data_IF_670488089738
#
_entry.id   IF_670488089738
#
_cell.length_a   1.000
_cell.length_b   1.000
_cell.length_c   1.000
_cell.angle_alpha   90.00
_cell.angle_beta   90.00
_cell.angle_gamma   90.00
#
_symmetry.space_group_name_H-M   'P 1'
#
loop_
_entity.id
_entity.type
_entity.pdbx_description
1 polymer ?
#
# COMPACT_ATOMS: atom_id res chain seq x y z
N UNK A 1 -31.81 22.73 25.33
CA UNK A 1 -30.22 22.81 25.16
C UNK A 1 -29.36 21.90 24.08
N UNK A 2 -28.30 22.93 23.60
CA UNK A 2 -27.42 21.78 22.90
C UNK A 2 -26.41 20.87 23.95
N UNK A 3 -25.85 19.79 22.91
CA UNK A 3 -25.48 19.10 24.05
C UNK A 3 -24.21 19.53 24.41
N UNK A 4 -23.52 19.51 25.39
CA UNK A 4 -21.98 19.87 26.13
C UNK A 4 -21.40 19.29 25.73
N UNK A 5 -20.48 19.88 24.85
CA UNK A 5 -19.22 19.20 24.20
C UNK A 5 -18.56 18.52 25.60
N UNK A 6 -18.44 17.33 25.20
CA UNK A 6 -17.56 16.78 26.26
C UNK A 6 -16.42 16.61 25.78
N UNK A 7 -15.36 17.28 26.74
CA UNK A 7 -13.84 17.38 26.20
C UNK A 7 -13.38 16.33 26.32
N UNK A 8 -12.55 15.15 25.57
CA UNK A 8 -12.17 13.86 25.52
C UNK A 8 -10.91 14.54 26.68
N UNK A 9 -10.22 13.55 27.35
CA UNK A 9 -9.03 13.88 28.02
C UNK A 9 -8.00 13.79 27.15
N UNK A 10 -7.15 14.46 27.13
CA UNK A 10 -5.71 14.31 26.30
C UNK A 10 -5.15 12.55 26.37
N UNK A 11 -5.61 11.88 25.04
CA UNK A 11 -4.68 10.43 25.23
C UNK A 11 -3.20 10.50 25.46
N UNK A 12 -2.51 10.48 26.14
CA UNK A 12 -1.22 9.96 26.53
C UNK A 12 -0.37 9.52 25.43
N UNK A 13 0.70 9.95 24.37
CA UNK A 13 0.92 9.37 23.08
C UNK A 13 2.05 8.11 24.02
N UNK A 14 1.27 7.31 23.97
CA UNK A 14 2.28 5.84 24.56
C UNK A 14 2.99 5.33 23.02
N UNK A 15 4.21 5.48 22.97
CA UNK A 15 5.24 5.44 21.77
C UNK A 15 5.28 3.69 22.13
N UNK A 16 4.64 3.14 21.21
CA UNK A 16 4.76 1.74 20.80
C UNK A 16 5.97 1.48 19.72
N UNK A 17 5.93 2.63 18.84
CA UNK A 17 7.61 2.30 18.17
C UNK A 17 8.97 1.34 18.78
N UNK A 18 9.54 0.37 17.86
CA UNK A 18 10.85 0.27 18.44
C UNK A 18 11.84 1.09 18.62
N UNK A 19 12.45 1.12 19.84
CA UNK A 19 13.29 2.00 20.26
C UNK A 19 14.59 2.02 19.26
N UNK A 20 15.01 3.35 18.98
CA UNK A 20 16.08 3.69 17.74
C UNK A 20 17.13 4.35 17.96
N UNK A 21 18.10 4.18 17.80
CA UNK A 21 18.91 5.32 18.13
C UNK A 21 19.26 6.56 17.16
N UNK A 22 19.68 7.85 17.39
CA UNK A 22 19.39 8.67 16.89
C UNK A 22 20.49 8.63 15.76
N UNK A 23 19.74 8.61 14.18
CA UNK A 23 20.44 8.63 13.18
C UNK A 23 19.97 7.59 12.51
N UNK A 24 19.51 6.39 13.44
CA UNK A 24 18.71 5.00 12.27
C UNK A 24 17.45 5.46 11.65
N UNK A 25 17.12 4.54 10.77
CA UNK A 25 15.87 4.44 10.30
C UNK A 25 14.98 3.32 10.53
N UNK A 26 14.01 3.59 10.34
CA UNK A 26 12.65 2.55 10.96
C UNK A 26 11.79 2.65 9.21
N UNK A 27 12.45 0.99 8.78
CA UNK A 27 12.10 1.30 7.28
C UNK A 27 10.34 0.33 7.34
N UNK A 28 9.49 0.83 6.87
CA UNK A 28 8.13 0.11 5.89
C UNK A 28 8.69 0.00 4.53
N UNK A 29 7.54 -0.62 4.47
CA UNK A 29 7.19 -0.81 3.00
C UNK A 29 5.77 -0.10 2.41
N UNK A 30 6.36 1.03 1.60
CA UNK A 30 4.79 1.89 0.68
C UNK A 30 4.03 0.93 -0.21
N UNK A 31 3.10 0.34 -0.35
CA UNK A 31 2.58 -0.29 -1.15
C UNK A 31 1.68 0.55 -2.10
N UNK A 32 1.65 1.24 -3.02
CA UNK A 32 1.16 2.22 -3.74
C UNK A 32 0.38 1.80 -4.63
N UNK A 33 -0.78 1.39 -4.87
CA UNK A 33 -1.56 0.95 -5.48
C UNK A 33 -2.20 1.79 -6.77
N UNK A 34 -2.21 1.69 -7.71
CA UNK A 34 -3.21 3.34 -8.49
C UNK A 34 -3.46 2.35 -9.52
N UNK A 35 -4.95 2.68 -9.98
CA UNK A 35 -5.37 2.38 -11.13
C UNK A 35 -6.63 3.86 -11.18
N UNK A 36 -7.00 3.59 -12.50
CA UNK A 36 -8.27 4.41 -13.15
C UNK A 36 -8.93 4.99 -12.39
N UNK A 37 -9.44 4.19 -11.53
CA UNK A 37 -10.91 4.47 -10.43
C UNK A 37 -10.77 4.61 -8.74
N UNK A 38 -10.12 3.99 -8.57
CA UNK A 38 -9.04 4.35 -7.42
C UNK A 38 -8.18 4.25 -6.93
N UNK A 39 -7.39 4.76 -5.52
CA UNK A 39 -5.86 4.53 -5.61
C UNK A 39 -6.05 4.24 -3.61
N UNK A 40 -5.03 3.23 -3.89
CA UNK A 40 -4.77 2.86 -2.07
C UNK A 40 -3.53 3.31 -1.83
N UNK A 41 -2.80 3.72 -0.53
CA UNK A 41 -1.84 3.95 -0.22
C UNK A 41 -1.71 2.97 1.25
N UNK A 42 -1.48 1.64 0.99
CA UNK A 42 -0.84 0.63 1.80
C UNK A 42 0.62 0.57 2.95
N UNK A 43 0.67 0.49 3.80
CA UNK A 43 2.01 0.88 4.67
C UNK A 43 2.04 -0.79 5.31
N UNK A 44 2.85 -1.45 5.10
CA UNK A 44 3.52 -3.16 6.04
C UNK A 44 5.14 -2.59 6.55
N UNK A 45 4.65 -3.34 7.34
CA UNK A 45 6.23 -3.64 7.82
C UNK A 45 7.30 -4.18 7.41
N UNK A 46 8.42 -4.03 7.15
CA UNK A 46 10.04 -4.85 7.47
C UNK A 46 10.32 -5.64 8.22
N UNK A 47 10.05 -6.26 8.81
CA UNK A 47 10.59 -7.09 9.57
C UNK A 47 12.00 -7.53 9.32
N UNK A 48 13.01 -6.73 9.15
CA UNK A 48 14.47 -6.75 8.96
C UNK A 48 14.95 -6.20 10.71
N UNK A 49 15.23 -7.45 11.00
CA UNK A 49 15.77 -8.13 12.30
C UNK A 49 17.31 -8.07 11.70
N UNK A 50 17.99 -6.91 11.81
CA UNK A 50 19.93 -7.17 11.58
C UNK A 50 20.42 -8.53 11.99
N UNK A 51 20.67 -8.87 11.01
CA UNK A 51 21.15 -10.03 11.18
C UNK A 51 22.73 -10.73 10.29
N UNK A 52 23.47 -10.21 10.84
CA UNK A 52 24.50 -10.19 9.96
C UNK A 52 25.27 -11.21 9.73
N UNK A 53 25.83 -11.85 8.87
CA UNK A 53 26.61 -13.04 7.91
C UNK A 53 25.57 -13.84 6.94
N UNK A 54 25.99 -14.03 6.42
CA UNK A 54 26.13 -15.23 5.31
C UNK A 54 25.42 -16.88 5.16
N UNK A 55 25.97 -17.20 3.85
CA UNK A 55 25.59 -18.13 3.30
C UNK A 55 24.33 -19.21 3.72
N UNK A 56 23.25 -19.55 2.36
CA UNK A 56 23.15 -20.44 1.43
C UNK A 56 21.86 -21.65 2.23
N UNK A 57 21.36 -22.56 1.75
CA UNK A 57 22.11 -23.51 0.31
C UNK A 57 20.50 -24.04 -0.21
N UNK A 58 20.50 -24.49 -1.51
CA UNK A 58 19.84 -24.88 -2.19
C UNK A 58 18.61 -25.67 -1.77
N UNK A 59 17.35 -26.09 -2.12
CA UNK A 59 16.24 -27.19 -2.96
C UNK A 59 15.16 -27.19 -2.37
N UNK A 60 14.25 -27.69 -2.87
CA UNK A 60 13.04 -28.78 -2.46
C UNK A 60 12.27 -27.63 -2.58
N UNK A 61 11.01 -27.21 -3.75
CA UNK A 61 10.08 -28.55 -4.51
C UNK A 61 9.15 -29.28 -3.23
N UNK A 62 8.35 -28.77 -3.48
CA UNK A 62 6.66 -29.59 -3.34
C UNK A 62 5.23 -28.71 -3.35
N UNK A 63 4.29 -29.07 -3.73
CA UNK A 63 3.00 -28.94 -4.02
C UNK A 63 2.13 -28.39 -2.03
N UNK A 64 1.22 -27.70 -2.53
CA UNK A 64 -0.03 -27.74 -2.59
C UNK A 64 -1.13 -26.62 -3.41
N UNK A 65 -1.99 -26.89 -4.56
CA UNK A 65 -3.08 -27.52 -4.74
C UNK A 65 -4.39 -26.89 -3.88
N UNK A 66 -5.36 -26.66 -4.27
CA UNK A 66 -6.76 -26.20 -3.79
C UNK A 66 -7.04 -25.64 -2.24
N UNK A 67 -7.54 -24.06 -2.70
CA UNK A 67 -8.73 -24.11 -2.02
C UNK A 67 -9.83 -22.66 -2.95
N UNK A 68 -10.78 -22.86 -3.08
CA UNK A 68 -12.12 -22.06 -3.68
C UNK A 68 -12.41 -21.04 -2.53
N UNK A 69 -12.12 -20.14 -1.92
CA UNK A 69 -13.31 -19.24 -1.43
C UNK A 69 -14.07 -18.26 -2.32
N UNK A 70 -15.40 -18.68 -2.67
CA UNK A 70 -16.28 -17.92 -3.00
C UNK A 70 -16.83 -16.80 -1.60
N UNK A 71 -16.51 -15.68 -1.84
CA UNK A 71 -17.19 -14.70 -0.79
C UNK A 71 -18.15 -13.49 -2.17
N UNK A 72 -19.36 -13.78 -1.76
CA UNK A 72 -20.20 -12.67 -1.95
C UNK A 72 -19.92 -11.18 -1.00
N UNK A 73 -19.50 -10.68 -1.59
CA UNK A 73 -19.44 -9.27 -0.85
C UNK A 73 -18.01 -8.58 -1.12
N UNK A 74 -18.11 -7.79 -2.69
CA UNK A 74 -16.22 -7.89 -3.38
C UNK A 74 -15.62 -6.82 -2.67
N UNK A 75 -15.41 -7.35 -1.25
CA UNK A 75 -13.98 -6.94 -1.48
C UNK A 75 -12.66 -8.29 -1.10
N UNK A 76 -12.39 -8.17 -3.01
CA UNK A 76 -10.73 -9.40 -3.31
C UNK A 76 -9.93 -8.84 -2.87
N UNK A 77 -9.38 -9.10 -1.12
CA UNK A 77 -7.66 -8.84 -0.50
C UNK A 77 -6.79 -9.72 -1.73
N UNK A 78 -6.06 -9.03 -2.18
CA UNK A 78 -5.33 -9.86 -3.36
C UNK A 78 -3.77 -9.44 -2.70
N UNK A 79 -3.54 -10.80 -1.34
CA UNK A 79 -2.19 -11.06 -1.28
C UNK A 79 -1.41 -11.01 -2.39
N UNK A 80 -0.96 -10.63 -2.55
CA UNK A 80 0.42 -10.50 -3.44
C UNK A 80 1.69 -10.89 -2.94
N UNK A 81 1.82 -12.26 -2.93
CA UNK A 81 3.72 -12.92 -2.58
C UNK A 81 4.28 -12.79 -3.51
N UNK A 82 5.40 -12.52 -2.89
CA UNK A 82 6.58 -11.87 -3.03
C UNK A 82 7.66 -11.15 -1.86
N UNK A 83 8.64 -12.59 -1.38
CA UNK A 83 9.10 -11.85 0.34
C UNK A 83 9.62 -10.84 0.41
N UNK A 84 9.61 -10.12 1.41
CA UNK A 84 9.38 -10.41 2.71
C UNK A 84 8.97 -9.96 3.88
N UNK A 85 8.05 -10.40 4.80
CA UNK A 85 7.69 -9.86 6.20
C UNK A 85 6.50 -8.62 6.10
N UNK A 86 5.89 -8.40 4.74
CA UNK A 86 4.83 -7.55 4.55
C UNK A 86 3.10 -8.46 5.02
N UNK A 87 3.80 -8.71 5.63
CA UNK A 87 2.54 -9.21 6.47
C UNK A 87 1.28 -8.63 7.23
N UNK A 88 1.99 -7.86 7.97
CA UNK A 88 1.35 -6.71 9.00
C UNK A 88 1.11 -5.63 8.31
N UNK A 89 0.37 -5.04 8.68
CA UNK A 89 -0.66 -3.75 8.01
C UNK A 89 -0.88 -3.06 9.12
N UNK A 90 0.08 -1.70 8.94
CA UNK A 90 0.11 -0.41 9.68
C UNK A 90 -1.43 0.21 9.65
N UNK A 91 -1.03 0.29 7.82
CA UNK A 91 -2.02 1.32 7.79
C UNK A 91 -2.76 1.33 6.28
N UNK A 92 -4.39 1.25 6.03
CA UNK A 92 -4.18 1.07 4.82
C UNK A 92 -5.91 2.09 4.74
N UNK A 93 -5.40 3.16 3.30
CA UNK A 93 -6.35 4.32 3.47
C UNK A 93 -6.50 4.33 1.91
N UNK A 94 -7.58 4.67 1.09
CA UNK A 94 -8.09 4.62 -0.01
C UNK A 94 -8.44 5.99 -0.31
N UNK A 95 -8.05 6.54 -1.66
CA UNK A 95 -8.85 7.84 -2.35
C UNK A 95 -10.54 7.77 -2.08
N UNK A 96 -11.33 6.49 -2.17
CA UNK A 96 -12.50 6.34 -1.82
C UNK A 96 -12.98 6.54 -0.32
N UNK A 97 -12.07 6.37 0.76
CA UNK A 97 -12.40 6.60 1.71
C UNK A 97 -11.96 8.03 2.68
N UNK A 98 -11.76 8.80 0.97
CA UNK A 98 -11.37 10.25 1.46
C UNK A 98 -12.45 11.72 0.65
N UNK A 99 -12.99 10.70 0.13
CA UNK A 99 -13.52 11.65 -1.05
C UNK A 99 -15.09 10.64 -1.23
N UNK A 100 -16.40 11.28 -1.22
CA UNK A 100 -17.49 10.93 -0.94
C UNK A 100 -18.01 10.94 -2.81
N UNK A 101 -17.31 10.86 -3.46
CA UNK A 101 -17.47 10.82 -5.15
C UNK A 101 -16.76 10.04 -6.03
N UNK A 102 -17.42 9.19 -6.11
CA UNK A 102 -17.22 8.08 -6.86
C UNK A 102 -16.29 7.82 -8.46
N UNK A 103 -16.50 9.64 -9.06
CA UNK A 103 -15.91 9.62 -10.25
C UNK A 103 -14.24 10.48 -9.39
N UNK A 104 -14.58 10.27 -8.32
CA UNK A 104 -13.30 11.41 -7.71
C UNK A 104 -12.16 10.77 -6.74
N UNK A 105 -12.23 9.10 -6.97
CA UNK A 105 -11.77 8.17 -5.85
C UNK A 105 -10.20 7.99 -6.76
N UNK A 106 -9.91 8.03 -7.71
CA UNK A 106 -8.93 8.20 -8.65
C UNK A 106 -7.94 9.70 -8.44
N UNK A 107 -8.52 10.58 -8.00
CA UNK A 107 -8.25 11.70 -8.38
C UNK A 107 -6.57 11.99 -7.57
N UNK A 108 -6.03 13.02 -8.30
CA UNK A 108 -4.40 13.26 -7.42
C UNK A 108 -4.56 14.18 -6.12
N UNK A 109 -5.88 14.49 -5.87
CA UNK A 109 -6.29 15.31 -4.68
C UNK A 109 -6.43 13.99 -3.90
N UNK A 110 -7.31 12.98 -3.83
CA UNK A 110 -8.09 11.95 -2.96
C UNK A 110 -6.84 11.09 -2.72
N UNK A 111 -5.71 10.92 -3.33
CA UNK A 111 -4.46 10.27 -3.42
C UNK A 111 -3.40 11.21 -2.23
N UNK A 112 -3.51 12.20 -2.56
CA UNK A 112 -2.60 13.38 -1.55
C UNK A 112 -2.94 12.57 -0.07
N UNK A 113 -4.57 13.25 -0.08
CA UNK A 113 -5.02 13.16 1.66
C UNK A 113 -5.00 11.91 2.18
N UNK A 114 -5.17 10.52 1.05
CA UNK A 114 -4.89 9.48 1.67
C UNK A 114 -3.40 9.12 2.34
N UNK A 115 -2.27 9.77 1.50
CA UNK A 115 -0.68 9.79 2.14
C UNK A 115 -0.58 10.63 3.07
N UNK A 116 -1.44 11.70 2.89
CA UNK A 116 -1.18 12.63 4.60
C UNK A 116 -1.87 11.81 5.90
N UNK A 117 -2.74 11.40 5.57
CA UNK A 117 -3.29 10.08 6.82
C UNK A 117 -2.14 9.58 6.97
N UNK A 118 -1.70 8.65 6.30
CA UNK A 118 -0.90 7.16 6.18
C UNK A 118 0.47 8.04 6.73
N UNK A 119 1.30 9.10 6.63
CA UNK A 119 2.55 8.96 7.18
C UNK A 119 1.96 10.34 8.51
N UNK A 120 0.61 10.41 8.91
CA UNK A 120 0.49 10.92 10.53
C UNK A 120 1.01 9.33 11.06
N UNK A 121 -0.05 8.25 10.83
CA UNK A 121 0.13 7.11 11.53
C UNK A 121 1.15 6.22 11.56
N UNK A 122 1.96 6.91 10.10
CA UNK A 122 3.49 6.04 10.57
C UNK A 122 4.50 6.78 11.83
N UNK A 123 4.18 7.93 11.89
CA UNK A 123 4.98 8.31 12.69
C UNK A 123 4.41 8.49 14.15
N UNK A 124 3.34 8.53 14.45
CA UNK A 124 2.56 7.63 15.85
C UNK A 124 3.17 6.68 16.18
N UNK A 125 3.91 5.38 15.43
CA UNK A 125 4.48 4.22 15.40
C UNK A 125 5.59 4.44 15.08
N UNK A 126 6.53 5.25 14.69
CA UNK A 126 7.75 5.65 14.89
C UNK A 126 8.69 5.55 13.97
N UNK A 127 7.59 4.93 12.59
CA UNK A 127 8.46 5.05 10.89
C UNK A 127 8.78 6.16 10.56
N UNK A 128 10.21 5.65 10.09
CA UNK A 128 10.89 7.37 9.49
C UNK A 128 11.49 6.97 8.31
N UNK A 129 11.10 6.04 7.25
CA UNK A 129 11.76 5.67 6.36
C UNK A 129 10.66 4.74 5.53
N UNK A 130 10.36 4.69 4.36
CA UNK A 130 9.76 4.12 3.45
C UNK A 130 10.14 3.57 2.18
N UNK A 131 10.56 2.39 1.91
CA UNK A 131 10.34 1.34 0.72
C UNK A 131 8.97 1.82 -0.58
N UNK A 132 9.13 2.05 -1.35
CA UNK A 132 8.20 2.79 -2.42
C UNK A 132 7.93 1.24 -3.23
N UNK A 133 6.96 0.44 -3.26
CA UNK A 133 6.24 -0.26 -4.13
C UNK A 133 5.47 0.23 -4.80
N UNK A 134 5.60 0.63 -6.19
CA UNK A 134 4.50 1.21 -7.20
C UNK A 134 3.45 0.22 -8.15
N UNK A 135 2.08 0.18 -8.04
CA UNK A 135 1.47 -0.71 -8.44
C UNK A 135 0.23 -0.29 -9.54
N UNK A 136 0.11 -0.48 -10.78
CA UNK A 136 -0.67 -0.37 -11.32
C UNK A 136 -1.63 -1.94 -11.61
N UNK A 137 -2.76 -1.65 -12.14
CA UNK A 137 -3.88 -2.98 -12.55
C UNK A 137 -2.88 -4.05 -12.64
N UNK A 138 -2.25 -3.70 -13.96
CA UNK A 138 -1.61 -5.07 -14.95
C UNK A 138 -2.41 -6.14 -15.28
N UNK A 139 -1.34 -6.78 -14.69
CA UNK A 139 -2.39 -8.63 -15.94
C UNK A 139 -2.68 -8.57 -17.25
N UNK A 140 -3.59 -8.46 -17.89
CA UNK A 140 -4.40 -8.63 -19.10
C UNK A 140 -4.75 -6.75 -19.20
N UNK A 141 -5.07 -6.59 -17.95
CA UNK A 141 -5.49 -4.80 -18.10
C UNK A 141 -4.30 -3.72 -18.04
N UNK A 142 -4.68 -2.52 -18.45
CA UNK A 142 -3.36 -1.31 -17.56
C UNK A 142 -2.49 -1.88 -16.87
N UNK A 143 -0.73 -1.92 -17.39
CA UNK A 143 0.10 -1.71 -16.87
C UNK A 143 0.78 -0.01 -16.42
N UNK A 144 0.17 0.90 -17.28
CA UNK A 144 0.53 1.95 -16.81
C UNK A 144 -0.63 2.42 -15.56
N UNK A 145 0.31 3.14 -14.76
CA UNK A 145 -0.28 3.45 -12.77
C UNK A 145 -0.94 4.27 -12.82
N UNK A 146 -1.78 4.57 -12.77
CA UNK A 146 -3.60 5.72 -12.49
C UNK A 146 -3.01 6.98 -11.88
N UNK A 147 -3.43 7.72 -12.04
CA UNK A 147 -3.36 9.57 -11.65
C UNK A 147 -2.62 9.91 -10.80
N UNK A 148 -3.39 9.22 -9.36
CA UNK A 148 -2.76 9.43 -8.48
C UNK A 148 -1.42 9.10 -7.35
N UNK A 149 -0.74 7.94 -8.66
CA UNK A 149 0.52 7.38 -8.15
C UNK A 149 1.26 8.39 -7.66
N UNK A 150 1.99 9.51 -8.83
CA UNK A 150 3.00 10.62 -8.69
C UNK A 150 2.56 11.63 -7.54
N UNK A 151 0.71 11.69 -6.99
CA UNK A 151 0.93 12.64 -6.14
C UNK A 151 0.95 11.96 -5.11
N UNK A 152 0.59 10.43 -4.59
CA UNK A 152 0.64 9.81 -3.28
C UNK A 152 2.19 9.60 -3.24
N UNK A 153 3.23 9.42 -3.84
CA UNK A 153 4.43 9.54 -3.92
C UNK A 153 5.06 10.61 -3.55
N UNK A 154 4.74 12.00 -4.22
CA UNK A 154 4.85 13.53 -3.47
C UNK A 154 4.72 13.54 -2.37
N UNK A 155 2.84 13.15 -1.97
CA UNK A 155 2.61 13.78 -0.62
C UNK A 155 3.54 12.95 0.20
N UNK A 156 3.75 11.37 0.34
CA UNK A 156 4.67 11.07 1.19
C UNK A 156 6.09 11.43 1.75
N UNK A 157 6.74 11.99 0.58
CA UNK A 157 8.00 13.01 0.11
C UNK A 157 7.97 14.19 1.35
N UNK A 158 6.45 14.83 1.00
CA UNK A 158 6.29 16.12 1.63
C UNK A 158 6.27 16.07 2.99
N UNK A 159 5.38 14.70 3.44
CA UNK A 159 5.12 14.69 5.01
C UNK A 159 5.93 14.25 6.22
N UNK A 160 7.12 14.28 5.24
CA UNK A 160 8.42 14.23 5.94
C UNK A 160 9.00 12.76 5.88
N UNK A 161 8.48 12.07 5.55
CA UNK A 161 8.84 10.10 5.54
C UNK A 161 10.30 10.22 4.44
N UNK A 162 11.45 9.47 5.01
CA UNK A 162 12.25 9.59 3.79
C UNK A 162 12.14 8.14 2.92
N UNK A 163 12.28 8.41 1.32
CA UNK A 163 11.99 7.52 0.90
C UNK A 163 13.33 6.29 0.55
N UNK A 164 13.50 5.60 0.33
CA UNK A 164 14.33 4.45 0.15
C UNK A 164 14.04 3.87 -1.23
N UNK A 165 14.21 2.41 -1.25
CA UNK A 165 13.90 2.32 -2.62
C UNK A 165 12.55 2.59 -3.66
N UNK A 166 12.26 2.60 -5.03
CA UNK A 166 11.05 2.87 -5.49
C UNK A 166 11.36 1.25 -6.46
N UNK A 167 10.39 0.65 -6.56
CA UNK A 167 10.15 -0.82 -7.41
C UNK A 167 8.92 -0.54 -7.91
N UNK A 168 8.90 -0.71 -9.40
CA UNK A 168 7.32 -1.28 -9.85
C UNK A 168 7.37 -2.70 -9.68
N UNK A 169 6.09 -2.95 -9.29
CA UNK A 169 5.55 -4.08 -9.00
C UNK A 169 4.17 -4.56 -9.49
N UNK A 170 4.26 -3.79 -10.88
CA UNK A 170 2.63 -4.40 -11.54
C UNK A 170 3.04 -5.46 -12.42
N UNK A 171 1.89 -6.03 -12.16
CA UNK A 171 1.86 -7.59 -12.43
C UNK A 171 2.36 -7.91 -13.92
N UNK A 172 3.42 -8.50 -14.55
CA UNK A 172 3.49 -8.66 -16.07
C UNK A 172 3.36 -9.95 -16.12
N UNK A 173 2.49 -10.54 -16.72
CA UNK A 173 2.58 -11.99 -16.90
C UNK A 173 3.40 -12.28 -18.05
N UNK A 174 4.05 -13.48 -18.31
CA UNK A 174 4.87 -14.15 -19.83
C UNK A 174 4.17 -14.14 -20.53
N UNK A 175 2.70 -14.72 -20.10
CA UNK A 175 1.49 -15.20 -21.43
C UNK A 175 0.13 -14.55 -20.62
N UNK A 176 -0.61 -13.98 -20.94
CA UNK A 176 -1.70 -13.86 -20.99
C UNK A 176 -3.04 -14.22 -21.28
N UNK A 177 -3.85 -14.04 -20.29
CA UNK A 177 -5.76 -15.13 -20.26
C UNK A 177 -6.17 -13.71 -21.44
N UNK A 178 -6.95 -14.10 -22.27
CA UNK A 178 -7.93 -13.13 -23.00
C UNK A 178 -8.41 -11.95 -22.38
N UNK A 179 -7.93 -10.51 -22.83
CA UNK A 179 -8.18 -9.42 -22.51
C UNK A 179 -9.69 -9.27 -22.10
N UNK A 180 -10.70 -8.50 -21.42
CA UNK A 180 -12.44 -8.68 -21.07
C UNK A 180 -12.03 -7.60 -22.03
N UNK A 181 -13.25 -7.92 -23.07
CA UNK A 181 -13.44 -7.44 -24.29
C UNK A 181 -14.79 -8.30 -25.43
N UNK A 182 -15.10 -7.50 -26.68
CA UNK A 182 -15.06 -8.57 -27.46
C UNK A 182 -13.97 -8.62 -28.44
N UNK A 183 -14.08 -9.26 -29.56
CA UNK A 183 -12.81 -9.28 -30.12
C UNK A 183 -12.13 -7.80 -31.00
N UNK A 184 -13.34 -7.22 -31.00
CA UNK A 184 -13.48 -6.01 -31.75
C UNK A 184 -13.05 -4.48 -30.36
N UNK A 185 -12.56 -5.21 -29.30
CA UNK A 185 -12.43 -3.67 -28.44
C UNK A 185 -13.40 -3.61 -27.57
N UNK A 186 -13.28 -2.20 -26.81
CA UNK A 186 -14.64 -1.41 -26.35
C UNK A 186 -15.08 -0.49 -27.34
N UNK A 187 -16.12 -0.88 -27.94
CA UNK A 187 -16.44 0.77 -28.63
C UNK A 187 -17.42 1.61 -27.85
N UNK A 188 -17.37 2.36 -27.89
CA UNK A 188 -17.59 3.83 -27.07
C UNK A 188 -19.00 4.44 -28.56
#
# INVERSE_FOLDING_TARGET
MPPKKTTRPAQENISLGPNVREGELVFGVARIFASFNDTFVHVTDLRFRKREKEEAIDGCFTKTLCDHPQTKNGSVEANILGDSSGRETICRVTGGMKVKADRDESSPYAAMLAAQDVATRCKELGITALHIKIRATGGNATKTPGPGAQSALRALARSGMKIGRIEDVTPTPSDSTRRKGGRRGRRL
#
